data_IF_688344197040
#
_entry.id   IF_688344197040
#
_cell.length_a   1.000
_cell.length_b   1.000
_cell.length_c   1.000
_cell.angle_alpha   90.00
_cell.angle_beta   90.00
_cell.angle_gamma   90.00
#
_symmetry.space_group_name_H-M   'P 1'
#
loop_
_entity.id
_entity.type
_entity.pdbx_description
1 polymer ?
#
# COMPACT_ATOMS: atom_id res chain seq x y z
N UNK A 1 11.02 49.59 -6.33
CA UNK A 1 12.34 48.70 -6.64
C UNK A 1 12.03 47.72 -7.77
N UNK A 2 11.99 48.57 -8.91
CA UNK A 2 11.75 47.42 -9.93
C UNK A 2 13.45 46.62 -10.32
N UNK A 3 13.32 45.38 -10.63
CA UNK A 3 14.67 44.64 -11.19
C UNK A 3 14.06 43.59 -12.17
N UNK A 4 13.76 44.06 -13.44
CA UNK A 4 13.78 44.19 -14.55
C UNK A 4 15.43 43.79 -15.17
N UNK A 5 15.68 42.14 -15.48
CA UNK A 5 16.54 41.79 -15.90
C UNK A 5 16.40 40.41 -16.00
N UNK A 6 16.57 39.69 -17.14
CA UNK A 6 17.79 39.85 -18.41
C UNK A 6 18.43 38.24 -19.25
N UNK A 7 18.22 38.39 -19.96
CA UNK A 7 18.60 37.50 -21.10
C UNK A 7 17.87 35.91 -21.29
N UNK A 8 16.89 35.83 -22.11
CA UNK A 8 16.80 34.79 -23.23
C UNK A 8 17.92 33.98 -23.55
N UNK A 9 18.42 32.92 -23.07
CA UNK A 9 20.01 32.02 -23.72
C UNK A 9 18.83 31.04 -25.21
N UNK A 10 19.17 31.65 -26.44
CA UNK A 10 18.98 31.02 -27.29
C UNK A 10 20.10 29.70 -27.76
N UNK A 11 19.20 28.15 -27.32
CA UNK A 11 19.97 28.03 -28.03
C UNK A 11 20.42 26.96 -29.61
N UNK A 12 21.29 26.99 -29.63
CA UNK A 12 21.69 26.03 -31.36
C UNK A 12 20.99 24.96 -31.74
N UNK A 13 19.95 25.41 -32.05
CA UNK A 13 19.13 24.10 -33.55
C UNK A 13 20.68 23.69 -34.17
N UNK A 14 20.41 22.91 -34.98
CA UNK A 14 21.39 22.35 -35.55
C UNK A 14 22.49 21.15 -35.43
N UNK A 15 21.83 19.92 -34.88
CA UNK A 15 22.87 18.66 -35.19
C UNK A 15 21.61 17.47 -35.68
N UNK A 16 21.57 17.47 -37.15
CA UNK A 16 21.57 16.73 -38.01
C UNK A 16 21.41 15.48 -37.52
N UNK A 17 21.10 14.40 -37.17
CA UNK A 17 21.76 13.01 -37.06
C UNK A 17 20.76 12.46 -37.78
N UNK A 18 21.51 12.82 -38.82
CA UNK A 18 21.27 11.63 -40.38
C UNK A 18 21.73 10.77 -40.24
N UNK A 19 21.25 9.35 -39.56
CA UNK A 19 22.09 7.96 -40.00
C UNK A 19 20.93 6.74 -39.85
N UNK A 20 20.52 6.65 -41.06
CA UNK A 20 20.41 5.19 -41.66
C UNK A 20 19.22 4.68 -41.30
N UNK A 21 18.30 4.35 -41.09
CA UNK A 21 17.66 3.40 -41.67
C UNK A 21 18.28 2.09 -41.65
N UNK A 22 17.77 1.03 -41.13
CA UNK A 22 19.09 -0.55 -41.49
C UNK A 22 17.34 -1.62 -40.68
N UNK A 23 17.08 -2.06 -42.30
CA UNK A 23 16.42 -2.87 -42.09
C UNK A 23 16.56 -4.26 -41.30
N UNK A 24 15.91 -4.54 -40.06
CA UNK A 24 15.63 -5.91 -39.76
C UNK A 24 14.14 -6.23 -39.68
N UNK A 25 13.94 -6.50 -40.61
CA UNK A 25 13.33 -8.31 -40.72
C UNK A 25 12.87 -9.00 -39.66
N UNK A 26 11.28 -8.98 -39.92
CA UNK A 26 10.95 -10.13 -39.80
C UNK A 26 10.83 -10.56 -38.14
N UNK A 27 10.54 -9.89 -37.35
CA UNK A 27 10.01 -10.56 -35.97
C UNK A 27 8.26 -10.41 -35.61
N UNK A 28 7.76 -10.22 -36.58
CA UNK A 28 5.99 -10.06 -36.39
C UNK A 28 5.42 -11.80 -36.02
N UNK A 29 5.69 -12.45 -35.10
CA UNK A 29 5.17 -13.77 -34.24
C UNK A 29 5.69 -14.39 -33.18
N UNK A 30 5.46 -13.24 -32.33
CA UNK A 30 5.52 -13.10 -30.87
C UNK A 30 4.66 -13.88 -30.42
N UNK A 31 4.06 -14.94 -30.15
CA UNK A 31 2.87 -15.54 -30.12
C UNK A 31 2.37 -14.86 -28.44
N UNK A 32 1.37 -13.81 -28.46
CA UNK A 32 1.51 -13.30 -27.04
C UNK A 32 1.18 -14.37 -25.99
N UNK A 33 3.11 -14.08 -25.13
CA UNK A 33 2.47 -14.92 -24.23
C UNK A 33 1.29 -15.17 -23.37
N UNK A 34 0.90 -16.34 -22.90
CA UNK A 34 -0.57 -16.88 -22.23
C UNK A 34 -0.62 -16.12 -21.42
N UNK A 35 -1.54 -15.23 -21.43
CA UNK A 35 -2.13 -14.34 -20.48
C UNK A 35 -2.70 -15.17 -19.02
N UNK A 36 -1.38 -15.01 -17.66
CA UNK A 36 -1.22 -15.48 -16.41
C UNK A 36 -2.84 -15.58 -16.32
N UNK A 37 -3.32 -16.98 -16.50
CA UNK A 37 -4.00 -17.18 -15.78
C UNK A 37 -4.49 -17.24 -14.23
N UNK A 38 -4.26 -16.21 -13.56
CA UNK A 38 -4.64 -15.67 -11.90
C UNK A 38 -5.22 -17.18 -11.49
N UNK A 39 -4.84 -18.02 -11.22
CA UNK A 39 -5.51 -19.50 -10.56
C UNK A 39 -5.57 -19.41 -9.26
N UNK A 40 -4.90 -18.49 -8.57
CA UNK A 40 -5.00 -17.83 -7.26
C UNK A 40 -4.27 -16.80 -6.60
N UNK A 41 -5.08 -15.75 -6.01
CA UNK A 41 -4.10 -15.02 -5.43
C UNK A 41 -2.99 -15.31 -4.76
N UNK A 42 -1.92 -14.77 -4.46
CA UNK A 42 -0.91 -14.86 -3.79
C UNK A 42 -1.28 -14.08 -2.46
N UNK A 43 -0.14 -15.02 -1.11
CA UNK A 43 -0.65 -14.14 0.37
C UNK A 43 -0.22 -12.97 0.06
N UNK A 44 0.38 -12.45 -0.82
CA UNK A 44 0.90 -10.82 -0.82
C UNK A 44 -0.01 -10.28 -1.73
N UNK A 45 -0.49 -10.59 -2.66
CA UNK A 45 -1.58 -10.01 -3.86
C UNK A 45 -2.51 -9.55 -2.69
N UNK A 46 -2.99 -7.94 -2.97
CA UNK A 46 -3.60 -7.14 -2.54
C UNK A 46 -5.08 -6.82 -3.35
N UNK A 47 -6.07 -7.40 -3.18
CA UNK A 47 -6.81 -6.94 -3.52
C UNK A 47 -8.07 -5.92 -3.54
N UNK A 48 -8.05 -4.93 -4.55
CA UNK A 48 -8.65 -3.51 -4.29
C UNK A 48 -10.12 -3.85 -5.53
N UNK A 49 -10.68 -3.23 -4.14
CA UNK A 49 -12.50 -2.97 -4.64
C UNK A 49 -12.98 -2.65 -3.74
N UNK A 50 -14.67 -2.18 -4.13
CA UNK A 50 -15.74 -1.48 -3.66
C UNK A 50 -16.30 -2.59 -2.89
N UNK A 51 -16.12 -3.17 -1.97
CA UNK A 51 -16.96 -3.99 -0.90
C UNK A 51 -17.37 -5.21 -0.79
N UNK A 52 -16.45 -6.30 -1.19
CA UNK A 52 -16.71 -7.97 -1.03
C UNK A 52 -15.62 -7.95 0.33
N UNK A 53 -16.60 -8.50 1.04
CA UNK A 53 -15.87 -9.00 2.46
C UNK A 53 -14.98 -10.18 2.56
N UNK A 54 -15.04 -10.38 1.77
CA UNK A 54 -14.34 -11.50 1.52
C UNK A 54 -13.08 -11.21 1.18
N UNK A 55 -12.66 -10.26 0.43
CA UNK A 55 -11.34 -9.47 0.03
C UNK A 55 -10.74 -8.35 1.04
N UNK A 56 -11.61 -7.76 2.13
CA UNK A 56 -10.83 -7.37 3.05
C UNK A 56 -10.35 -8.61 4.03
N UNK A 57 -10.79 -9.27 4.22
CA UNK A 57 -10.08 -10.62 5.11
C UNK A 57 -8.92 -11.57 4.26
N UNK A 58 -8.49 -11.37 3.46
CA UNK A 58 -7.21 -12.26 2.53
C UNK A 58 -6.03 -11.33 3.32
N UNK A 59 -5.47 -12.45 3.46
CA UNK A 59 -3.62 -12.56 3.90
C UNK A 59 -3.02 -10.94 3.48
N UNK A 60 -3.11 -10.70 2.06
CA UNK A 60 -2.34 -9.77 1.41
C UNK A 60 -3.36 -8.42 1.67
N UNK A 61 -4.57 -8.29 2.04
CA UNK A 61 -5.33 -7.40 2.26
C UNK A 61 -4.74 -6.80 3.85
N UNK A 62 -4.71 -7.84 4.67
CA UNK A 62 -4.46 -7.80 6.18
C UNK A 62 -3.05 -7.19 6.69
N UNK A 63 -1.91 -7.85 5.60
CA UNK A 63 -0.63 -7.56 5.38
C UNK A 63 -0.69 -6.00 5.28
N UNK A 64 -1.74 -5.66 3.78
CA UNK A 64 -1.46 -4.16 3.37
C UNK A 64 -2.07 -3.07 4.56
N UNK A 65 -2.85 -3.39 5.21
CA UNK A 65 -3.45 -2.51 6.62
C UNK A 65 -2.23 -2.67 7.85
N UNK A 66 -1.62 -3.29 7.83
CA UNK A 66 -0.45 -3.14 8.57
C UNK A 66 0.46 -2.16 8.21
N UNK A 67 1.16 -2.17 6.59
CA UNK A 67 1.63 -1.53 6.21
C UNK A 67 1.68 -0.30 6.46
N UNK A 68 0.08 0.23 6.10
CA UNK A 68 -0.34 1.77 6.03
C UNK A 68 -0.30 1.88 7.11
N UNK A 69 -0.63 1.71 8.20
CA UNK A 69 -0.94 1.57 9.69
C UNK A 69 0.54 2.54 10.56
N UNK A 70 1.18 1.28 9.80
CA UNK A 70 2.74 1.79 10.22
C UNK A 70 3.34 3.05 9.47
N UNK A 71 3.25 3.07 8.31
CA UNK A 71 3.70 4.66 7.16
C UNK A 71 2.68 5.68 8.04
N UNK A 72 1.88 5.40 8.31
CA UNK A 72 0.65 6.67 8.20
C UNK A 72 0.77 7.95 9.35
N UNK A 73 1.93 7.41 10.07
CA UNK A 73 2.08 8.42 11.26
C UNK A 73 3.24 8.93 10.65
N UNK A 74 4.13 8.90 9.96
CA UNK A 74 5.30 8.95 8.94
C UNK A 74 4.70 10.35 7.81
N UNK A 75 3.48 9.44 6.93
CA UNK A 75 3.03 10.09 5.86
C UNK A 75 2.31 11.52 6.55
N UNK A 76 1.98 11.67 7.81
CA UNK A 76 0.97 12.76 8.27
C UNK A 76 2.07 13.88 8.69
N UNK A 77 3.25 13.62 9.15
CA UNK A 77 4.04 14.00 9.69
C UNK A 77 4.87 14.90 8.41
N UNK A 78 5.05 14.56 7.04
CA UNK A 78 5.62 14.71 6.04
C UNK A 78 4.98 16.01 5.59
N UNK A 79 6.15 16.85 5.49
CA UNK A 79 5.72 18.22 5.32
C UNK A 79 5.37 18.68 3.75
N UNK A 80 6.62 17.71 2.46
CA UNK A 80 6.13 17.86 1.50
C UNK A 80 5.87 16.41 0.49
N UNK A 81 5.39 17.23 -0.76
CA UNK A 81 4.64 15.90 -1.50
C UNK A 81 5.72 15.21 -2.15
N UNK A 82 6.82 15.52 -1.86
CA UNK A 82 8.08 14.22 -2.36
C UNK A 82 7.91 13.54 -1.48
N UNK A 83 8.54 14.04 0.07
CA UNK A 83 7.99 12.38 0.98
C UNK A 83 7.10 11.98 1.07
N UNK A 84 5.62 12.49 0.46
CA UNK A 84 4.72 11.89 0.76
C UNK A 84 4.74 10.51 -0.50
N UNK A 85 5.32 11.24 -1.78
CA UNK A 85 5.40 10.07 -3.02
C UNK A 85 6.26 9.29 -2.35
N UNK A 86 7.53 9.25 -2.03
CA UNK A 86 8.47 8.30 -1.37
C UNK A 86 8.08 7.06 -1.06
N UNK A 87 6.85 7.37 0.61
CA UNK A 87 6.28 6.82 1.58
C UNK A 87 5.36 6.01 1.15
N UNK A 88 4.48 6.65 -0.43
CA UNK A 88 3.61 5.39 -0.82
C UNK A 88 4.56 4.43 -1.70
N UNK A 89 5.56 4.81 -2.63
CA UNK A 89 6.71 4.47 -3.10
C UNK A 89 7.12 3.23 -2.41
N UNK A 90 7.55 3.37 -1.25
CA UNK A 90 8.09 2.62 -0.73
C UNK A 90 7.37 1.60 0.09
N UNK A 91 5.95 1.49 0.25
CA UNK A 91 5.25 0.70 0.38
C UNK A 91 5.02 -0.20 -0.56
N UNK A 92 4.56 0.25 -1.96
CA UNK A 92 4.44 -0.37 -3.25
C UNK A 92 5.61 -1.00 -3.81
N UNK A 93 6.78 -0.86 -3.43
CA UNK A 93 7.88 -1.80 -3.07
C UNK A 93 8.11 -2.55 -2.70
N UNK A 94 7.75 -2.41 -1.10
CA UNK A 94 7.70 -3.25 -0.21
C UNK A 94 6.48 -4.69 -0.70
N UNK A 95 5.27 -4.42 -1.41
CA UNK A 95 4.86 -5.18 -2.04
C UNK A 95 5.14 -6.30 -2.65
N UNK A 96 5.49 -5.54 -4.02
CA UNK A 96 5.96 -6.16 -5.54
C UNK A 96 7.50 -6.39 -4.85
N UNK A 97 8.30 -6.19 -4.06
CA UNK A 97 9.53 -7.31 -3.63
C UNK A 97 9.53 -8.52 -3.02
N UNK A 98 8.42 -8.69 -2.40
CA UNK A 98 7.57 -9.88 -2.11
C UNK A 98 7.14 -10.52 -3.01
N UNK A 99 6.66 -10.33 -4.43
CA UNK A 99 6.12 -10.95 -5.25
C UNK A 99 4.56 -10.94 -5.08
N UNK A 100 4.08 -9.98 -4.52
CA UNK A 100 2.58 -9.14 -4.29
C UNK A 100 2.11 -8.41 -5.43
N UNK A 101 1.29 -8.08 -5.76
CA UNK A 101 0.32 -7.41 -7.15
C UNK A 101 -0.77 -6.96 -6.25
N UNK A 102 -0.99 -5.32 -7.38
CA UNK A 102 -1.97 -4.73 -6.53
C UNK A 102 -3.11 -5.31 -7.91
N UNK A 103 -4.25 -5.91 -7.44
CA UNK A 103 -4.99 -6.71 -8.58
C UNK A 103 -6.68 -5.68 -8.44
N UNK A 104 -7.19 -5.50 -9.03
CA UNK A 104 -8.58 -5.17 -9.28
C UNK A 104 -9.82 -5.77 -9.85
N UNK A 105 -10.53 -5.77 -8.74
CA UNK A 105 -11.83 -6.79 -9.55
C UNK A 105 -12.53 -6.22 -10.30
N UNK A 106 -13.11 -6.84 -11.62
CA UNK A 106 -13.39 -6.65 -12.40
C UNK A 106 -15.01 -6.98 -12.19
N UNK A 107 -15.85 -6.54 -13.28
CA UNK A 107 -17.58 -7.22 -12.83
C UNK A 107 -17.51 -8.54 -13.43
N UNK A 108 -17.63 -9.80 -13.29
CA UNK A 108 -17.82 -11.16 -13.48
C UNK A 108 -16.82 -11.65 -14.15
N UNK A 109 -15.49 -11.23 -13.98
CA UNK A 109 -14.42 -11.71 -14.49
C UNK A 109 -12.86 -12.24 -12.99
N UNK A 110 -11.78 -12.32 -13.91
CA UNK A 110 -10.71 -12.61 -13.39
C UNK A 110 -10.27 -11.33 -12.36
N UNK A 111 -9.41 -11.42 -11.68
CA UNK A 111 -8.75 -10.25 -10.82
C UNK A 111 -7.77 -9.73 -11.54
N UNK A 112 -7.26 -8.33 -12.16
CA UNK A 112 -6.45 -8.07 -13.07
C UNK A 112 -5.64 -7.15 -12.38
N UNK A 113 -4.48 -7.36 -13.00
CA UNK A 113 -3.46 -6.40 -12.10
C UNK A 113 -3.39 -4.78 -12.65
N UNK A 114 -3.81 -3.89 -11.61
CA UNK A 114 -3.44 -2.74 -11.91
C UNK A 114 -2.26 -1.65 -12.31
N UNK A 115 -2.27 -1.00 -12.97
CA UNK A 115 -1.03 -0.23 -13.22
C UNK A 115 -0.82 0.38 -11.93
N UNK A 116 0.78 0.59 -11.50
CA UNK A 116 1.95 1.56 -11.14
C UNK A 116 0.82 2.43 -9.82
N UNK A 117 0.61 3.55 -10.96
CA UNK A 117 -0.15 4.45 -10.67
C UNK A 117 -1.28 4.49 -10.32
N UNK A 118 -1.94 3.64 -10.21
CA UNK A 118 -3.47 3.33 -9.72
C UNK A 118 -2.91 2.50 -8.16
N UNK A 119 -1.94 1.95 -8.42
CA UNK A 119 -1.64 1.43 -6.97
C UNK A 119 -0.93 2.45 -5.78
N UNK A 120 -0.43 3.02 -6.61
CA UNK A 120 0.04 4.49 -5.73
C UNK A 120 -1.15 5.15 -5.12
N UNK A 121 -2.31 5.60 -5.97
CA UNK A 121 -3.67 6.65 -5.83
C UNK A 121 -4.09 5.94 -5.04
N UNK A 122 -4.46 4.55 -4.62
CA UNK A 122 -5.03 3.60 -3.64
C UNK A 122 -4.04 3.86 -2.46
N UNK A 123 -2.59 3.64 -2.56
CA UNK A 123 -1.97 3.83 -1.24
C UNK A 123 -2.17 5.14 -0.43
N UNK A 124 -1.63 5.71 -1.58
CA UNK A 124 -2.16 7.73 -0.68
C UNK A 124 -3.71 7.94 -0.23
N UNK A 125 -4.23 7.32 -0.65
CA UNK A 125 -6.06 7.44 -0.41
C UNK A 125 -5.62 6.59 1.16
N UNK A 126 -5.39 5.42 0.99
CA UNK A 126 -5.32 4.50 2.51
C UNK A 126 -4.61 5.28 3.26
N UNK A 127 -3.70 6.04 2.90
CA UNK A 127 -2.53 6.69 4.39
C UNK A 127 -3.75 7.91 4.83
N UNK A 128 -4.35 8.47 3.50
CA UNK A 128 -5.57 10.00 3.93
C UNK A 128 -6.34 9.22 4.76
N UNK A 129 -6.90 8.24 4.60
CA UNK A 129 -7.73 7.74 5.34
C UNK A 129 -7.63 7.43 6.50
N UNK A 130 -8.22 7.88 7.52
CA UNK A 130 -7.91 7.53 8.80
C UNK A 130 -8.55 5.77 8.83
N UNK A 131 -7.88 5.01 9.87
CA UNK A 131 -8.34 4.07 9.75
C UNK A 131 -9.11 3.84 10.29
N UNK A 132 -10.81 2.71 10.06
CA UNK A 132 -11.60 2.92 11.01
C UNK A 132 -11.53 2.66 11.79
N UNK A 133 -12.65 3.81 12.75
CA UNK A 133 -11.86 3.39 14.28
C UNK A 133 -12.82 2.46 14.66
N UNK A 134 -12.24 1.89 14.50
CA UNK A 134 -12.30 0.05 15.67
C UNK A 134 -13.24 0.90 16.54
N UNK A 135 -14.60 0.93 16.53
CA UNK A 135 -15.43 0.89 17.41
C UNK A 135 -15.21 -0.21 18.65
N UNK A 136 -13.98 0.34 19.23
CA UNK A 136 -13.81 -0.43 20.38
C UNK A 136 -15.06 -0.65 20.90
N UNK A 137 -15.74 -2.02 20.44
CA UNK A 137 -16.55 -2.75 21.18
C UNK A 137 -16.53 -2.86 22.62
N UNK A 138 -16.81 -1.99 22.86
CA UNK A 138 -16.75 -2.20 24.64
C UNK A 138 -17.19 -3.09 25.24
N UNK A 139 -16.87 -4.29 24.36
CA UNK A 139 -16.59 -5.78 25.79
C UNK A 139 -15.16 -5.31 26.65
N UNK A 140 -14.98 -4.69 26.85
CA UNK A 140 -14.69 -3.95 28.18
C UNK A 140 -15.53 -3.85 29.45
N UNK A 141 -17.22 -4.29 28.89
CA UNK A 141 -17.93 -4.61 30.11
C UNK A 141 -18.18 -6.02 30.20
N UNK A 142 -16.88 -7.02 30.39
CA UNK A 142 -16.48 -8.40 30.62
C UNK A 142 -15.68 -8.24 31.46
N UNK A 143 -14.75 -7.87 31.81
CA UNK A 143 -14.23 -7.71 33.17
C UNK A 143 -14.89 -7.46 33.90
N UNK A 144 -15.83 -8.65 34.51
CA UNK A 144 -16.48 -9.43 36.02
C UNK A 144 -14.81 -9.06 36.94
N UNK A 145 -15.16 -8.09 37.75
CA UNK A 145 -13.96 -8.38 38.95
C UNK A 145 -13.82 -9.47 39.70
N UNK A 146 -12.78 -10.07 39.09
CA UNK A 146 -11.95 -11.04 39.78
C UNK A 146 -11.64 -10.29 41.37
N UNK A 147 -12.18 -9.72 42.23
CA UNK A 147 -11.84 -9.54 43.86
C UNK A 147 -10.51 -9.54 43.54
N UNK A 148 -9.96 -8.50 44.63
CA UNK A 148 -8.51 -9.51 44.92
C UNK A 148 -8.72 -10.40 45.93
N UNK A 149 -8.28 -11.65 45.99
CA UNK A 149 -8.67 -12.49 46.78
C UNK A 149 -7.67 -12.59 48.07
N UNK A 150 -8.27 -12.43 48.99
CA UNK A 150 -8.21 -12.29 50.09
C UNK A 150 -7.10 -12.42 50.87
N UNK A 151 -6.15 -12.16 50.91
CA UNK A 151 -4.84 -12.65 51.67
C UNK A 151 -5.16 -13.46 53.01
N UNK A 152 -5.06 -14.19 53.21
CA UNK A 152 -4.60 -15.74 53.69
C UNK A 152 -3.83 -15.58 55.00
N UNK A 153 -3.31 -13.98 55.59
CA UNK A 153 -2.60 -13.52 56.83
C UNK A 153 -3.93 -14.09 57.90
N UNK A 154 -3.62 -15.45 57.83
CA UNK A 154 -4.15 -16.13 59.53
C UNK A 154 -2.59 -16.19 60.59
N UNK A 155 -3.46 -15.01 61.57
CA UNK A 155 -2.71 -14.51 62.24
C UNK A 155 -2.89 -16.02 62.99
N UNK A 156 -1.56 -16.39 63.45
CA UNK A 156 -1.49 -17.65 63.85
C UNK A 156 -0.68 -16.89 65.63
N UNK A 157 -1.59 -16.55 65.99
CA UNK A 157 -1.84 -15.77 67.34
C UNK A 157 -1.82 -17.76 68.28
N UNK A 158 -1.58 -17.88 69.00
CA UNK A 158 -1.17 -18.69 70.25
C UNK A 158 -0.02 -19.81 70.65
N UNK A 159 0.46 -19.40 72.11
CA UNK A 159 1.49 -20.61 72.53
C UNK A 159 2.97 -20.82 72.41
N UNK A 160 3.77 -21.00 73.11
CA UNK A 160 3.87 -20.42 74.89
C UNK A 160 4.99 -19.82 75.75
#
# INVERSE_FOLDING_TARGET
>A
KEIDNTTVATLPEDEELSVASSLHSDLDNEEPLPINTLSSASEWDVVVGRQSFEFRNSDGNIRYQKMIDGHRVIYQHASSRSDKQAIATNVYNLITSNAGRFLEKQQGTLNEEISRESALTKIHQALRMNPPRRTQTKNMMGLKQLSPSKSLFSSNLSRL
#
